data_IF_496833257675
#
_entry.id   IF_496833257675
#
_cell.length_a   1.000
_cell.length_b   1.000
_cell.length_c   1.000
_cell.angle_alpha   90.00
_cell.angle_beta   90.00
_cell.angle_gamma   90.00
#
_symmetry.space_group_name_H-M   'P 1'
#
loop_
_entity.id
_entity.type
_entity.pdbx_description
1 polymer ?
#
# COMPACT_ATOMS: atom_id res chain seq x y z
N UNK A 1 -27.57 -21.67 10.37
CA UNK A 1 -27.67 -21.09 9.13
C UNK A 1 -27.59 -19.88 8.69
N UNK A 2 -26.50 -19.39 9.77
CA UNK A 2 -25.96 -17.48 9.31
C UNK A 2 -24.47 -17.08 9.37
N UNK A 3 -23.74 -17.94 9.27
CA UNK A 3 -22.29 -17.76 9.27
C UNK A 3 -21.33 -17.92 8.12
N UNK A 4 -22.11 -18.14 6.57
CA UNK A 4 -21.62 -18.30 5.71
C UNK A 4 -21.99 -16.62 4.37
N UNK A 5 -22.79 -15.82 4.84
CA UNK A 5 -23.47 -15.05 4.43
C UNK A 5 -22.12 -13.61 4.63
N UNK A 6 -21.42 -13.84 5.58
CA UNK A 6 -20.70 -12.38 5.32
C UNK A 6 -19.27 -12.82 4.72
N UNK A 7 -18.84 -14.29 4.31
CA UNK A 7 -17.58 -14.47 3.76
C UNK A 7 -18.26 -13.97 1.68
N UNK A 8 -19.57 -14.29 1.72
CA UNK A 8 -20.01 -13.58 0.25
C UNK A 8 -20.02 -12.34 0.16
N UNK A 9 -19.63 -11.98 0.70
CA UNK A 9 -20.09 -10.49 0.62
C UNK A 9 -18.59 -9.87 0.40
N UNK A 10 -17.35 -10.55 0.96
CA UNK A 10 -15.88 -9.77 0.68
C UNK A 10 -15.87 -10.46 -0.23
N UNK A 11 -16.10 -11.60 -1.03
CA UNK A 11 -15.95 -12.21 -2.42
C UNK A 11 -16.28 -11.16 -3.17
N UNK A 12 -17.86 -10.84 -3.02
CA UNK A 12 -18.07 -10.06 -4.17
C UNK A 12 -17.90 -8.82 -4.49
N UNK A 13 -16.84 -7.98 -3.32
CA UNK A 13 -15.96 -6.42 -3.60
C UNK A 13 -15.18 -7.05 -4.20
N UNK A 14 -14.38 -7.97 -4.77
CA UNK A 14 -13.32 -8.17 -5.63
C UNK A 14 -13.71 -8.59 -6.84
N UNK A 15 -14.87 -8.79 -7.49
CA UNK A 15 -15.55 -9.29 -9.09
C UNK A 15 -15.61 -7.84 -9.55
N UNK A 16 -15.83 -6.58 -9.17
CA UNK A 16 -16.36 -5.46 -9.44
C UNK A 16 -14.80 -4.43 -10.07
N UNK A 17 -13.48 -4.90 -9.83
CA UNK A 17 -12.30 -4.21 -10.24
C UNK A 17 -12.20 -5.49 -11.71
N UNK A 18 -12.45 -5.50 -12.31
CA UNK A 18 -12.24 -6.29 -13.86
C UNK A 18 -13.02 -5.52 -14.76
N UNK A 19 -12.95 -5.55 -15.89
CA UNK A 19 -13.41 -4.68 -16.99
C UNK A 19 -14.29 -3.35 -16.80
N UNK A 20 -12.82 -2.04 -17.20
CA UNK A 20 -13.43 -0.98 -18.00
C UNK A 20 -12.33 -1.00 -19.02
N UNK A 21 -12.78 -1.47 -20.30
CA UNK A 21 -12.78 -1.63 -21.17
C UNK A 21 -12.99 -0.15 -22.01
N UNK A 22 -12.42 0.60 -22.37
CA UNK A 22 -12.74 1.82 -22.98
C UNK A 22 -12.86 1.51 -24.20
N UNK A 23 -14.60 1.41 -24.86
CA UNK A 23 -14.70 0.96 -26.26
C UNK A 23 -13.86 1.81 -27.30
N UNK A 24 -12.75 1.57 -27.69
CA UNK A 24 -12.21 2.19 -28.26
C UNK A 24 -12.97 2.60 -30.18
N UNK A 25 -13.24 3.53 -30.55
CA UNK A 25 -14.15 3.60 -31.83
C UNK A 25 -13.22 2.82 -33.07
N UNK A 26 -13.60 1.97 -34.14
CA UNK A 26 -13.02 1.37 -35.02
C UNK A 26 -12.37 2.56 -36.06
N UNK A 27 -11.02 2.35 -35.79
CA UNK A 27 -9.65 3.32 -36.88
C UNK A 27 -9.93 2.60 -38.12
N UNK A 28 -10.55 3.22 -38.74
CA UNK A 28 -10.59 2.82 -40.44
C UNK A 28 -9.31 2.99 -41.06
N UNK A 29 -8.65 2.06 -41.18
CA UNK A 29 -7.61 1.71 -42.11
C UNK A 29 -7.33 2.61 -43.19
N UNK A 30 -6.49 3.70 -43.69
CA UNK A 30 -5.68 4.31 -44.62
C UNK A 30 -4.50 3.47 -44.85
N UNK A 31 -5.00 2.94 -45.64
CA UNK A 31 -3.81 2.32 -46.73
C UNK A 31 -2.46 3.26 -46.81
N UNK A 32 -1.78 2.65 -46.52
CA UNK A 32 0.18 3.72 -46.62
C UNK A 32 0.63 3.65 -47.41
N UNK A 33 0.37 3.40 -48.95
CA UNK A 33 1.04 3.15 -50.03
C UNK A 33 0.55 4.28 -50.84
N UNK A 34 -0.75 4.86 -50.73
CA UNK A 34 -1.25 6.28 -51.72
C UNK A 34 -1.03 7.35 -51.25
N UNK A 35 -0.13 7.61 -50.59
CA UNK A 35 0.49 8.85 -50.07
C UNK A 35 2.26 9.37 -50.21
N UNK A 36 2.32 8.80 -50.97
CA UNK A 36 3.40 9.63 -51.18
C UNK A 36 3.78 10.44 -52.66
N UNK A 37 4.20 11.55 -52.61
CA UNK A 37 3.61 12.36 -53.86
C UNK A 37 2.63 13.63 -53.43
N UNK A 38 2.58 14.42 -52.64
CA UNK A 38 2.23 16.11 -52.73
C UNK A 38 2.59 16.24 -51.46
N UNK A 39 3.95 17.81 -51.52
CA UNK A 39 3.74 18.93 -50.88
C UNK A 39 4.55 19.50 -49.84
N UNK A 40 5.92 19.76 -49.61
CA UNK A 40 6.24 20.08 -48.58
C UNK A 40 5.70 21.40 -47.99
N UNK A 41 5.54 20.84 -46.94
CA UNK A 41 4.57 21.73 -45.74
C UNK A 41 4.96 21.34 -44.13
N UNK A 42 5.99 22.31 -43.58
CA UNK A 42 6.01 21.97 -42.21
C UNK A 42 4.93 21.73 -41.20
N UNK A 43 5.69 20.46 -40.97
CA UNK A 43 5.23 19.71 -39.63
C UNK A 43 5.53 20.29 -38.53
N UNK A 44 4.14 21.31 -37.77
CA UNK A 44 3.94 22.06 -36.92
C UNK A 44 4.21 20.97 -35.83
N UNK A 45 5.76 20.66 -35.11
CA UNK A 45 5.59 19.83 -33.83
C UNK A 45 4.77 20.41 -33.21
N UNK A 46 3.94 19.97 -33.03
CA UNK A 46 2.76 19.87 -32.01
C UNK A 46 3.63 20.51 -30.62
N UNK A 47 3.83 21.79 -30.12
CA UNK A 47 4.81 21.97 -29.07
C UNK A 47 3.88 21.42 -27.91
N UNK A 48 3.32 20.18 -27.46
CA UNK A 48 3.15 19.50 -26.13
C UNK A 48 3.74 20.47 -25.15
N UNK A 49 3.08 21.29 -24.90
CA UNK A 49 2.92 22.26 -23.85
C UNK A 49 3.44 21.71 -22.58
N UNK A 50 5.14 21.39 -22.11
CA UNK A 50 5.29 20.96 -21.00
C UNK A 50 4.61 21.94 -20.22
N UNK A 51 3.61 20.66 -19.46
CA UNK A 51 2.34 21.88 -18.31
C UNK A 51 3.55 21.40 -16.97
N UNK A 52 4.70 22.94 -17.27
CA UNK A 52 5.29 24.02 -16.52
C UNK A 52 4.38 23.33 -14.75
N UNK A 53 4.61 21.93 -13.78
CA UNK A 53 4.17 21.89 -12.81
C UNK A 53 4.53 22.82 -11.90
N UNK A 54 3.37 23.91 -11.89
CA UNK A 54 3.57 24.75 -10.98
C UNK A 54 3.77 23.93 -9.20
N UNK A 55 5.39 24.83 -8.83
CA UNK A 55 5.31 24.06 -7.31
C UNK A 55 4.30 24.45 -6.30
N UNK A 56 3.32 23.43 -5.46
CA UNK A 56 2.58 23.69 -4.63
C UNK A 56 2.80 23.78 -3.56
N UNK A 57 3.03 24.77 -2.54
CA UNK A 57 4.02 23.92 -1.42
C UNK A 57 3.32 24.07 -0.46
N UNK A 58 1.98 23.84 -0.79
CA UNK A 58 1.24 23.19 0.63
C UNK A 58 0.61 21.94 0.29
N UNK A 59 1.16 21.50 -1.50
CA UNK A 59 1.21 20.08 -1.23
C UNK A 59 1.38 18.99 -0.33
N UNK A 60 2.80 19.13 0.73
CA UNK A 60 3.33 18.21 1.70
C UNK A 60 2.44 18.05 2.70
N UNK A 61 1.91 19.47 2.87
CA UNK A 61 1.19 19.63 4.49
C UNK A 61 -0.48 18.73 4.21
N UNK A 62 -0.91 19.23 2.80
CA UNK A 62 -1.97 18.70 2.85
C UNK A 62 -1.88 16.83 2.50
N UNK A 63 -0.93 16.53 1.83
CA UNK A 63 -0.86 15.07 2.24
C UNK A 63 -0.81 14.81 3.65
N UNK A 64 -0.07 14.98 4.32
CA UNK A 64 0.20 14.64 5.68
C UNK A 64 -0.91 14.84 6.60
N UNK A 65 -1.67 15.93 6.55
CA UNK A 65 -2.86 15.96 6.71
C UNK A 65 -3.85 14.94 6.76
N UNK A 66 -4.54 14.49 5.18
CA UNK A 66 -4.79 13.90 5.17
C UNK A 66 -4.76 12.41 5.85
N UNK A 67 -3.59 12.04 5.81
CA UNK A 67 -3.22 10.65 6.24
C UNK A 67 -2.95 11.02 7.72
N UNK A 68 -3.39 11.72 8.52
CA UNK A 68 -3.56 12.30 9.81
C UNK A 68 -5.04 12.35 10.07
N UNK A 69 -5.31 12.21 9.24
CA UNK A 69 -7.19 12.36 9.47
C UNK A 69 -7.61 10.50 9.96
N UNK A 70 -7.25 9.61 8.42
CA UNK A 70 -7.28 8.54 8.11
C UNK A 70 -6.43 7.52 7.49
N UNK A 71 -5.73 6.72 8.21
CA UNK A 71 -4.35 5.87 7.24
C UNK A 71 -4.31 5.31 5.86
N UNK A 72 -3.36 5.93 5.24
CA UNK A 72 -3.02 5.86 3.93
C UNK A 72 -3.95 6.86 2.79
N UNK A 73 -4.78 8.54 3.34
CA UNK A 73 -5.25 8.77 2.63
C UNK A 73 -4.16 9.96 1.94
N UNK A 74 -3.22 10.49 2.59
CA UNK A 74 -2.24 10.82 2.02
C UNK A 74 -1.56 10.36 0.44
N UNK A 75 -1.25 9.21 0.74
CA UNK A 75 -1.07 8.31 -0.37
C UNK A 75 -2.07 8.53 -1.49
N UNK A 76 -3.22 8.14 -0.96
CA UNK A 76 -4.06 8.82 -2.27
C UNK A 76 -4.36 10.06 -2.98
N UNK A 77 -4.43 10.64 -1.75
CA UNK A 77 -3.91 12.54 -2.62
C UNK A 77 -2.67 12.16 -3.26
N UNK A 78 -1.59 11.18 -2.98
CA UNK A 78 0.07 11.38 -3.98
C UNK A 78 -0.45 10.57 -4.99
N UNK A 79 -1.51 10.05 -5.74
CA UNK A 79 -1.80 8.61 -6.80
C UNK A 79 -1.29 7.41 -5.96
N UNK A 80 -0.85 7.19 -5.14
CA UNK A 80 -0.59 5.94 -4.88
C UNK A 80 -0.74 4.71 -4.23
N UNK A 81 -2.35 4.89 -4.34
CA UNK A 81 -3.47 4.09 -4.05
C UNK A 81 -2.89 2.66 -3.79
N UNK A 82 -1.90 1.95 -4.26
CA UNK A 82 -0.80 0.80 -4.36
C UNK A 82 -0.75 0.51 -2.85
N UNK A 83 -0.32 1.89 -2.10
CA UNK A 83 0.53 1.40 -1.05
C UNK A 83 -0.57 1.31 0.21
N UNK A 84 -2.04 1.69 -0.15
CA UNK A 84 -3.40 1.68 1.07
C UNK A 84 -2.93 0.54 1.18
N UNK A 85 -3.29 -0.92 0.92
CA UNK A 85 -3.01 -2.08 1.41
C UNK A 85 -2.17 -2.11 2.56
N UNK A 86 -1.18 -1.51 2.43
CA UNK A 86 0.16 -2.40 2.65
C UNK A 86 0.29 -1.61 4.54
N UNK A 87 -0.29 -0.03 4.19
CA UNK A 87 -0.38 0.68 5.51
C UNK A 87 -1.70 0.12 6.59
N UNK A 88 -2.91 -0.16 5.99
CA UNK A 88 -3.89 -1.16 6.68
C UNK A 88 -3.75 -2.50 7.00
N UNK A 89 -2.26 -3.05 6.39
CA UNK A 89 -1.96 -4.48 6.86
C UNK A 89 -1.30 -4.21 7.93
N UNK A 90 -0.16 -2.89 7.86
CA UNK A 90 0.62 -2.38 9.30
C UNK A 90 -0.32 -2.21 10.64
N UNK A 91 -1.21 -1.57 10.46
CA UNK A 91 -2.18 -0.77 11.55
C UNK A 91 -2.86 -2.38 11.89
N UNK A 92 -3.30 -2.32 11.17
CA UNK A 92 -3.97 -4.02 11.39
C UNK A 92 -3.63 -5.00 12.11
N UNK A 93 -2.30 -5.00 11.70
CA UNK A 93 -1.45 -6.32 12.32
C UNK A 93 -0.93 -5.78 14.23
N UNK A 94 -0.88 -4.75 14.45
CA UNK A 94 -0.34 -3.59 14.96
C UNK A 94 -1.93 -3.88 15.95
N UNK A 95 -2.99 -3.73 15.97
CA UNK A 95 -4.11 -3.27 16.41
C UNK A 95 -4.30 -5.08 16.72
N UNK A 96 -4.43 -6.06 15.66
CA UNK A 96 -4.97 -7.04 16.30
C UNK A 96 -3.92 -7.77 17.49
N UNK A 97 -2.33 -7.65 16.96
CA UNK A 97 -1.33 -7.47 18.44
C UNK A 97 -1.79 -7.13 19.41
N UNK A 98 -2.22 -6.22 19.51
CA UNK A 98 -2.88 -5.34 20.91
C UNK A 98 -3.99 -5.76 21.31
N UNK A 99 -4.75 -6.14 21.00
CA UNK A 99 -6.19 -6.80 21.07
C UNK A 99 -5.81 -7.92 21.46
N UNK A 100 -5.10 -8.90 20.97
CA UNK A 100 -4.90 -10.44 21.27
C UNK A 100 -3.96 -10.37 22.77
N UNK A 101 -3.28 -9.32 22.47
CA UNK A 101 -2.28 -9.19 24.66
C UNK A 101 -3.29 -8.88 25.05
N UNK A 102 -3.73 -7.53 25.30
CA UNK A 102 -4.46 -6.90 26.08
C UNK A 102 -5.80 -8.31 26.90
N UNK A 103 -6.16 -8.93 25.64
CA UNK A 103 -7.73 -9.91 25.85
C UNK A 103 -6.58 -11.40 26.77
N UNK A 104 -5.24 -11.56 26.70
CA UNK A 104 -4.53 -12.68 27.29
C UNK A 104 -4.17 -11.92 28.81
N UNK A 105 -3.85 -10.50 28.60
CA UNK A 105 -3.41 -9.79 29.92
C UNK A 105 -4.87 -9.74 30.91
N UNK A 106 -5.88 -9.48 30.15
CA UNK A 106 -6.92 -9.77 31.29
C UNK A 106 -7.25 -10.96 31.53
N UNK A 107 -7.25 -11.96 31.00
CA UNK A 107 -7.48 -13.47 31.39
C UNK A 107 -6.56 -13.95 32.88
N UNK A 108 -5.40 -13.73 32.38
CA UNK A 108 -4.48 -14.01 33.78
C UNK A 108 -4.30 -13.07 34.50
N UNK A 109 -4.26 -11.55 34.51
CA UNK A 109 -4.82 -10.54 35.92
C UNK A 109 -6.35 -11.42 36.08
N UNK A 110 -6.96 -11.35 35.63
CA UNK A 110 -9.03 -11.53 36.66
C UNK A 110 -8.40 -13.31 37.26
N UNK A 111 -7.60 -14.13 36.67
CA UNK A 111 -7.16 -14.69 37.37
C UNK A 111 -6.93 -15.37 38.43
N UNK A 112 -5.59 -14.35 38.23
CA UNK A 112 -4.97 -14.12 39.67
C UNK A 112 -5.65 -13.43 40.80
N UNK A 113 -6.37 -12.21 40.18
CA UNK A 113 -7.24 -11.73 41.35
C UNK A 113 -7.97 -12.64 41.96
N UNK A 114 -8.80 -13.76 41.43
CA UNK A 114 -9.71 -14.60 41.55
C UNK A 114 -8.79 -15.10 42.95
N UNK A 115 -7.77 -15.91 42.69
CA UNK A 115 -6.88 -16.67 43.61
C UNK A 115 -6.55 -15.95 44.66
N UNK A 116 -6.23 -14.48 44.76
CA UNK A 116 -6.11 -13.88 45.73
C UNK A 116 -7.45 -13.40 46.76
N UNK A 117 -8.83 -13.87 45.98
CA UNK A 117 -9.83 -13.55 47.07
C UNK A 117 -9.96 -15.24 47.62
N UNK A 118 -9.37 -15.81 47.37
CA UNK A 118 -9.58 -17.24 47.43
C UNK A 118 -10.23 -18.14 46.98
N UNK A 119 -10.65 -18.17 45.81
CA UNK A 119 -11.13 -18.61 45.10
C UNK A 119 -10.62 -19.58 43.54
N UNK A 120 -11.27 -20.52 43.55
CA UNK A 120 -10.61 -21.59 43.08
C UNK A 120 -10.94 -21.62 41.49
N UNK A 121 -12.13 -21.13 40.77
CA UNK A 121 -13.36 -21.25 39.84
C UNK A 121 -12.40 -20.99 38.77
N UNK A 122 -11.09 -20.31 38.35
CA UNK A 122 -10.51 -19.90 37.32
C UNK A 122 -10.38 -20.92 36.44
N UNK A 123 -9.92 -20.67 34.70
CA UNK A 123 -9.94 -21.50 33.79
C UNK A 123 -8.37 -22.02 33.27
N UNK A 124 -7.48 -21.76 34.19
CA UNK A 124 -6.31 -22.14 34.40
C UNK A 124 -5.64 -23.61 35.34
N UNK A 125 -6.90 -23.55 36.31
CA UNK A 125 -6.81 -24.78 36.70
C UNK A 125 -6.66 -25.83 36.08
N UNK A 126 -6.34 -27.08 36.17
CA UNK A 126 -6.21 -28.60 35.85
C UNK A 126 -7.95 -29.29 36.20
N UNK A 127 -8.31 -29.78 35.02
CA UNK A 127 -9.34 -30.88 35.44
C UNK A 127 -9.00 -32.60 35.42
N UNK A 128 -9.46 -33.42 36.85
CA UNK A 128 -9.59 -34.44 36.83
C UNK A 128 -10.94 -35.07 36.83
N UNK A 129 -11.13 -35.33 34.83
CA UNK A 129 -12.46 -35.98 34.95
C UNK A 129 -13.11 -34.19 34.79
N UNK A 130 -14.48 -34.56 35.58
CA UNK A 130 -15.73 -33.38 36.13
C UNK A 130 -15.39 -32.59 37.04
N UNK A 131 -14.08 -32.51 37.80
CA UNK A 131 -13.69 -31.85 38.81
C UNK A 131 -12.09 -30.82 38.99
N UNK A 132 -12.62 -29.99 39.46
CA UNK A 132 -11.46 -28.98 39.75
C UNK A 132 -10.13 -29.58 40.66
N UNK A 133 -8.98 -30.33 40.06
CA UNK A 133 -7.97 -30.37 40.60
C UNK A 133 -6.78 -29.24 41.47
N UNK A 134 -7.62 -28.68 42.58
CA UNK A 134 -6.46 -27.66 43.04
C UNK A 134 -5.25 -27.52 43.41
N UNK A 135 -4.55 -28.76 43.27
CA UNK A 135 -3.51 -29.20 43.64
C UNK A 135 -2.34 -29.21 42.68
N UNK A 136 -3.06 -29.30 41.70
CA UNK A 136 -2.13 -28.87 39.97
C UNK A 136 -2.57 -28.23 39.08
N UNK A 137 -2.63 -26.69 39.38
CA UNK A 137 -3.08 -25.84 38.31
C UNK A 137 -2.58 -25.90 36.90
N UNK A 138 -2.86 -25.63 36.35
CA UNK A 138 -2.18 -25.70 34.77
C UNK A 138 -1.29 -24.37 34.15
N UNK A 139 -1.54 -23.34 35.67
CA UNK A 139 -0.31 -22.05 35.40
C UNK A 139 -0.44 -22.05 37.17
N UNK A 140 0.19 -21.67 38.16
CA UNK A 140 0.59 -21.65 39.41
C UNK A 140 0.01 -20.00 39.21
N UNK A 141 0.47 -19.53 40.56
CA UNK A 141 0.36 -18.59 40.51
C UNK A 141 1.28 -17.39 40.15
N UNK A 142 2.68 -17.95 40.13
CA UNK A 142 3.62 -17.42 39.80
C UNK A 142 3.78 -17.20 38.15
N UNK A 143 3.39 -18.53 37.67
CA UNK A 143 3.23 -18.45 36.22
C UNK A 143 1.83 -17.19 35.65
N UNK A 144 0.86 -17.19 36.32
CA UNK A 144 -0.16 -16.69 36.40
C UNK A 144 0.55 -14.92 36.13
N UNK A 145 1.17 -14.75 37.18
CA UNK A 145 1.66 -13.41 37.65
C UNK A 145 2.98 -12.96 36.69
N UNK A 146 3.78 -13.72 35.89
CA UNK A 146 4.71 -13.77 34.77
C UNK A 146 3.73 -13.44 33.33
N UNK A 147 3.12 -14.21 33.29
CA UNK A 147 2.69 -14.59 32.19
C UNK A 147 1.64 -12.88 31.91
N UNK A 148 0.72 -12.38 33.30
CA UNK A 148 0.05 -10.96 33.37
C UNK A 148 1.14 -10.02 32.86
N UNK A 149 2.54 -10.47 33.56
CA UNK A 149 3.76 -9.14 32.97
C UNK A 149 4.05 -8.77 31.59
N UNK A 150 4.15 -10.26 30.99
CA UNK A 150 4.23 -10.43 29.49
C UNK A 150 3.69 -9.83 28.62
N UNK A 151 2.45 -10.22 29.00
CA UNK A 151 1.15 -9.25 28.22
C UNK A 151 1.03 -7.99 28.64
N UNK A 152 1.19 -7.70 29.26
CA UNK A 152 0.82 -6.14 29.71
C UNK A 152 2.26 -5.55 28.50
N UNK A 153 3.96 -6.08 28.97
CA UNK A 153 4.41 -5.47 27.75
C UNK A 153 4.28 -5.54 27.04
N UNK A 154 3.63 -6.97 25.97
CA UNK A 154 3.89 -7.04 24.39
C UNK A 154 2.28 -6.39 24.40
N UNK A 155 1.20 -5.96 24.81
CA UNK A 155 0.21 -5.19 24.65
C UNK A 155 0.74 -3.75 24.68
N UNK A 156 1.34 -3.31 25.54
CA UNK A 156 2.05 -1.44 25.61
C UNK A 156 3.00 -1.35 24.29
N UNK A 157 3.97 -2.59 23.57
CA UNK A 157 5.02 -2.31 22.99
C UNK A 157 4.33 -2.75 21.37
N UNK A 158 3.27 -3.37 21.35
CA UNK A 158 2.17 -3.10 19.91
C UNK A 158 1.60 -1.97 19.93
N UNK A 159 0.83 -1.09 21.03
CA UNK A 159 0.58 -0.09 21.14
C UNK A 159 1.65 1.06 20.54
N UNK A 160 2.54 0.93 20.96
CA UNK A 160 3.53 1.81 20.44
C UNK A 160 4.33 1.75 19.35
N UNK A 161 4.05 0.47 18.50
CA UNK A 161 4.79 0.26 17.23
C UNK A 161 3.80 0.62 16.55
N UNK A 162 2.66 0.32 16.56
CA UNK A 162 1.20 0.59 16.10
C UNK A 162 0.87 2.72 15.78
N UNK A 163 1.05 2.88 16.95
CA UNK A 163 1.21 4.65 16.57
C UNK A 163 2.59 4.85 16.22
N UNK A 164 3.18 4.53 16.28
CA UNK A 164 4.55 4.98 15.57
C UNK A 164 4.50 4.63 13.91
N UNK A 165 4.28 3.38 13.59
CA UNK A 165 3.66 3.03 12.09
C UNK A 165 2.67 3.69 11.50
N UNK A 166 1.98 4.47 12.41
CA UNK A 166 0.66 5.98 11.47
C UNK A 166 1.52 6.71 11.32
N UNK A 167 2.17 7.45 12.55
CA UNK A 167 3.15 8.34 12.42
C UNK A 167 3.73 8.28 11.14
N UNK A 168 4.62 7.07 10.83
CA UNK A 168 5.62 6.51 10.10
C UNK A 168 4.38 6.89 8.36
N UNK A 169 3.45 6.90 8.41
CA UNK A 169 2.28 6.56 7.37
C UNK A 169 2.35 8.03 6.97
N UNK A 170 2.37 9.13 7.91
CA UNK A 170 2.04 10.39 7.40
C UNK A 170 3.27 10.86 6.90
N UNK A 171 4.51 10.71 7.99
CA UNK A 171 5.85 11.43 7.21
C UNK A 171 5.66 10.55 5.53
N UNK A 172 5.63 9.24 5.17
CA UNK A 172 5.21 9.15 4.09
C UNK A 172 4.65 9.49 2.78
N UNK A 173 3.82 9.82 3.36
CA UNK A 173 3.10 10.71 2.53
C UNK A 173 3.48 12.38 2.31
N UNK A 174 3.86 12.80 3.45
CA UNK A 174 4.56 14.25 3.26
C UNK A 174 5.73 14.60 2.58
N UNK A 175 6.95 13.54 2.85
CA UNK A 175 7.90 13.35 1.92
C UNK A 175 7.94 12.84 0.07
N UNK A 176 6.78 12.02 0.03
CA UNK A 176 6.29 11.97 -1.36
C UNK A 176 5.53 12.83 -1.90
N UNK A 177 5.05 13.62 -1.02
CA UNK A 177 4.58 15.16 -1.90
C UNK A 177 5.61 16.02 -2.31
N UNK A 178 6.88 15.92 -1.43
CA UNK A 178 7.60 17.15 -1.52
C UNK A 178 8.28 16.32 -3.00
N UNK A 179 8.54 15.48 -2.97
CA UNK A 179 9.36 14.57 -4.23
C UNK A 179 8.69 14.77 -5.11
N UNK A 180 7.14 14.79 -5.12
CA UNK A 180 6.60 14.74 -6.72
C UNK A 180 6.64 16.21 -7.10
N UNK A 181 7.35 17.29 -6.24
CA UNK A 181 7.24 18.57 -6.89
C UNK A 181 8.65 18.68 -7.49
N UNK A 182 9.47 18.18 -7.67
CA UNK A 182 10.80 18.06 -8.01
C UNK A 182 10.55 17.71 -9.54
N UNK A 183 10.82 18.19 -11.21
CA UNK A 183 10.63 18.12 -12.17
C UNK A 183 11.40 17.02 -12.42
N UNK A 184 10.84 15.57 -12.36
CA UNK A 184 11.45 14.32 -13.25
C UNK A 184 10.06 14.20 -13.88
N UNK A 185 10.82 14.85 -15.57
CA UNK A 185 9.86 14.43 -16.87
C UNK A 185 9.85 12.89 -16.99
N UNK A 186 8.59 12.59 -16.76
CA UNK A 186 8.11 11.13 -16.95
C UNK A 186 8.26 10.88 -18.73
N UNK A 187 8.57 12.19 -19.74
CA UNK A 187 8.89 11.80 -20.76
C UNK A 187 10.23 11.74 -21.25
N UNK A 188 11.13 10.88 -20.77
CA UNK A 188 12.17 10.29 -21.46
C UNK A 188 12.17 9.59 -22.19
N UNK A 189 11.93 9.55 -23.80
CA UNK A 189 11.63 8.84 -24.88
C UNK A 189 12.74 8.59 -25.32
N UNK A 190 13.02 7.35 -25.42
CA UNK A 190 13.75 7.01 -26.50
C UNK A 190 13.28 6.67 -27.93
N UNK A 191 13.59 7.34 -28.59
CA UNK A 191 13.12 7.19 -29.95
C UNK A 191 14.55 6.78 -30.95
N UNK A 192 13.88 5.31 -30.97
CA UNK A 192 14.94 4.80 -32.06
C UNK A 192 14.29 4.70 -33.74
N UNK A 193 14.91 5.07 -33.89
CA UNK A 193 14.14 5.78 -36.15
C UNK A 193 15.30 4.15 -36.83
N UNK A 194 15.32 3.73 -37.72
CA UNK A 194 16.05 3.12 -39.26
C UNK A 194 16.73 4.74 -39.42
N UNK A 195 17.76 5.10 -39.76
CA UNK A 195 19.12 5.91 -40.50
C UNK A 195 18.98 5.24 -41.84
N UNK A 196 19.17 6.00 -42.50
CA UNK A 196 19.61 5.51 -44.13
C UNK A 196 20.28 6.96 -44.52
N UNK A 197 21.47 6.83 -45.14
CA UNK A 197 22.48 7.69 -45.54
C UNK A 197 22.88 6.87 -46.69
N UNK A 198 22.65 7.79 -48.02
CA UNK A 198 22.89 7.59 -48.93
C UNK A 198 24.54 8.54 -49.20
N UNK A 199 25.57 7.89 -49.72
CA UNK A 199 26.91 8.30 -49.92
C UNK A 199 27.02 8.96 -51.57
N UNK A 200 27.08 10.08 -51.37
CA UNK A 200 27.08 10.78 -52.79
C UNK A 200 28.05 10.62 -53.44
N UNK A 201 28.94 10.21 -53.24
CA UNK A 201 30.47 10.35 -54.23
C UNK A 201 30.38 8.25 -54.21
N UNK A 202 30.36 7.60 -53.34
CA UNK A 202 30.46 6.09 -53.58
C UNK A 202 29.35 5.40 -54.59
N UNK A 203 27.79 5.87 -54.31
CA UNK A 203 26.70 5.71 -53.93
C UNK A 203 26.34 4.17 -53.67
N UNK A 204 26.85 4.20 -52.25
CA UNK A 204 26.43 3.26 -51.24
C UNK A 204 25.24 3.64 -50.46
N UNK A 205 24.73 2.85 -50.34
CA UNK A 205 23.93 3.21 -49.10
C UNK A 205 24.05 2.52 -47.57
N UNK A 206 24.48 3.30 -46.99
CA UNK A 206 24.55 3.05 -45.66
C UNK A 206 23.26 3.13 -44.54
N UNK A 207 23.04 1.93 -44.05
CA UNK A 207 22.36 1.46 -42.90
C UNK A 207 22.39 1.28 -41.45
N UNK A 208 21.82 2.41 -40.55
CA UNK A 208 21.98 2.28 -39.26
C UNK A 208 21.19 2.25 -38.52
N UNK A 209 21.19 2.36 -37.07
CA UNK A 209 20.08 3.14 -36.36
C UNK A 209 20.46 3.90 -35.46
N UNK A 210 19.46 5.54 -35.57
CA UNK A 210 19.56 6.49 -35.12
C UNK A 210 18.67 6.84 -33.44
N UNK A 211 19.70 6.63 -32.67
CA UNK A 211 19.01 7.14 -30.97
C UNK A 211 18.82 8.29 -31.49
N UNK A 212 17.68 8.80 -30.49
CA UNK A 212 17.16 10.27 -30.35
C UNK A 212 16.79 10.10 -28.81
N UNK A 213 17.44 10.83 -28.24
CA UNK A 213 17.44 11.04 -27.01
C UNK A 213 16.71 12.74 -26.38
N UNK A 214 14.98 12.14 -26.03
CA UNK A 214 14.56 13.91 -25.88
C UNK A 214 14.25 13.79 -24.37
N UNK A 215 15.01 15.10 -23.96
CA UNK A 215 15.10 15.61 -22.51
C UNK A 215 13.99 17.12 -22.86
#
# INVERSE_FOLDING_TARGET
MLKNLTTILFFSFFVALGWSQDLEKPKQEKDSIAQDLKGKGVLVDEAFISKNQRIDPLEPSKAAFYSAILPGLGQVYNGDVWKVPLVYAAIGTGVYAYSFNNKQYNRTRDAFKRRKAGFMDDEFYAFNGQEIDPGNPRLDDDDLQRAQERYQEDRDLSLLITIGLYALNIIEANVKAHLRQFNVDDNLSFNIKPYLEYNTITADPNYGFALQIKF
#
